data_IF_322849813861
#
_entry.id   IF_322849813861
#
_cell.length_a   1.000
_cell.length_b   1.000
_cell.length_c   1.000
_cell.angle_alpha   90.00
_cell.angle_beta   90.00
_cell.angle_gamma   90.00
#
_symmetry.space_group_name_H-M   'P 1'
#
loop_
_entity.id
_entity.type
_entity.pdbx_description
1 polymer ?
#
# COMPACT_ATOMS: atom_id res chain seq x y z
N UNK A 1 4.64 5.16 7.23
CA UNK A 1 5.77 6.04 6.99
C UNK A 1 6.31 7.66 7.24
N UNK A 2 6.68 8.31 8.21
CA UNK A 2 6.84 9.39 8.30
C UNK A 2 7.84 10.37 6.76
N UNK A 3 7.26 11.25 7.20
CA UNK A 3 7.97 12.21 5.86
C UNK A 3 8.15 13.53 6.35
N UNK A 4 8.95 14.19 5.43
CA UNK A 4 9.66 15.33 5.44
C UNK A 4 8.80 16.38 3.84
N UNK A 5 8.00 17.42 4.23
CA UNK A 5 8.18 18.09 2.80
C UNK A 5 8.71 19.44 3.06
N UNK A 6 9.47 19.63 1.71
CA UNK A 6 9.76 21.13 1.08
C UNK A 6 9.44 22.22 1.08
N UNK A 7 9.38 23.35 1.37
CA UNK A 7 9.15 24.62 0.83
C UNK A 7 8.26 24.47 0.04
N UNK A 8 7.88 24.10 -0.93
CA UNK A 8 7.10 23.86 -2.21
C UNK A 8 5.86 22.59 -1.67
N UNK A 9 6.00 22.02 -0.89
CA UNK A 9 5.25 21.14 -0.02
C UNK A 9 5.06 19.72 -0.47
N UNK A 10 6.31 19.08 -1.55
CA UNK A 10 6.26 17.98 -1.86
C UNK A 10 7.06 17.00 -0.88
N UNK A 11 7.13 15.65 -0.61
CA UNK A 11 7.89 14.97 -0.09
C UNK A 11 9.47 15.28 -0.74
N UNK A 12 10.01 15.79 0.26
CA UNK A 12 11.40 15.62 0.51
C UNK A 12 12.49 14.85 1.05
N UNK A 13 11.85 14.09 2.06
CA UNK A 13 12.61 13.06 2.66
C UNK A 13 11.55 12.00 3.16
N UNK A 14 11.85 10.74 3.62
CA UNK A 14 11.14 9.07 3.68
C UNK A 14 11.63 8.91 4.92
N UNK A 15 11.34 8.73 6.27
CA UNK A 15 11.41 7.62 7.36
C UNK A 15 10.78 6.57 7.45
N UNK A 16 11.30 5.56 8.44
CA UNK A 16 10.41 4.31 8.85
C UNK A 16 10.24 5.04 10.20
N UNK A 17 10.47 5.60 10.82
CA UNK A 17 10.44 6.16 12.25
C UNK A 17 10.15 7.62 11.88
N UNK A 18 9.59 7.91 13.49
CA UNK A 18 9.23 9.96 13.86
C UNK A 18 10.67 10.71 13.92
N UNK A 19 11.18 11.17 12.92
CA UNK A 19 12.49 12.02 13.08
C UNK A 19 11.91 13.48 13.78
N UNK A 20 12.27 14.27 14.32
CA UNK A 20 12.26 15.74 14.38
C UNK A 20 11.82 16.33 12.97
N UNK A 21 12.63 16.39 11.81
CA UNK A 21 12.14 16.40 10.15
C UNK A 21 10.98 15.71 9.71
N UNK A 22 10.81 14.42 9.79
CA UNK A 22 9.56 13.75 9.51
C UNK A 22 8.37 13.43 10.69
N UNK A 23 7.74 14.23 10.76
CA UNK A 23 6.64 14.20 11.93
C UNK A 23 5.00 13.60 11.43
N UNK A 24 5.10 13.89 9.98
CA UNK A 24 3.89 13.40 8.94
C UNK A 24 3.50 12.40 9.09
N UNK A 25 2.91 11.31 9.17
CA UNK A 25 2.47 10.05 8.64
C UNK A 25 1.82 10.13 7.35
N UNK A 26 2.44 9.48 6.37
CA UNK A 26 1.67 9.18 5.58
C UNK A 26 1.31 7.39 5.08
N UNK A 27 0.19 6.56 5.11
CA UNK A 27 0.11 5.67 4.84
C UNK A 27 1.06 4.97 3.92
N UNK A 28 1.75 3.63 3.81
CA UNK A 28 2.58 3.28 2.79
C UNK A 28 1.90 2.80 1.54
N UNK A 29 0.67 2.80 1.47
CA UNK A 29 -0.14 2.38 -0.20
C UNK A 29 -0.51 4.03 -0.41
N UNK A 30 0.10 5.16 0.64
CA UNK A 30 -0.47 6.50 -0.01
C UNK A 30 0.03 6.50 -1.55
N UNK A 31 -0.83 7.29 -2.74
CA UNK A 31 -0.05 7.29 -4.04
C UNK A 31 0.77 8.26 -4.18
N UNK A 32 0.83 9.76 -3.42
CA UNK A 32 1.87 10.56 -3.41
C UNK A 32 3.34 10.43 -2.44
N UNK A 33 3.63 8.74 -1.78
CA UNK A 33 4.81 8.26 -1.43
C UNK A 33 5.24 7.45 -2.01
N UNK A 34 4.46 6.91 -2.81
CA UNK A 34 4.85 5.97 -3.58
C UNK A 34 5.36 6.64 -5.02
N UNK A 35 4.64 7.04 -5.02
CA UNK A 35 5.01 8.71 -6.94
C UNK A 35 6.64 8.69 -5.87
N UNK A 36 7.26 8.98 -5.10
CA UNK A 36 8.35 10.22 -4.37
C UNK A 36 9.35 8.86 -4.56
N UNK A 37 8.91 7.39 -3.70
CA UNK A 37 9.54 6.44 -4.18
C UNK A 37 10.02 5.77 -5.70
N UNK A 38 9.39 6.24 -6.51
CA UNK A 38 9.46 5.71 -7.88
C UNK A 38 10.22 6.98 -8.96
N UNK A 39 10.02 8.30 -8.56
CA UNK A 39 11.04 9.25 -9.22
C UNK A 39 12.16 9.16 -8.83
N UNK A 40 13.26 8.43 -7.85
CA UNK A 40 14.23 7.94 -7.92
C UNK A 40 15.00 7.07 -9.12
N UNK A 41 14.13 6.48 -9.66
CA UNK A 41 14.31 5.59 -10.78
C UNK A 41 14.10 5.67 -12.28
N UNK A 42 13.79 7.01 -12.27
CA UNK A 42 13.43 7.63 -14.37
C UNK A 42 12.85 8.13 -13.97
N UNK A 43 12.09 9.86 -14.53
CA UNK A 43 11.54 10.71 -15.04
C UNK A 43 10.11 10.70 -14.75
N UNK A 44 9.98 12.20 -13.99
CA UNK A 44 8.13 11.87 -13.82
C UNK A 44 7.04 11.62 -14.41
N UNK A 45 7.07 11.26 -15.58
CA UNK A 45 6.24 11.04 -16.56
C UNK A 45 6.00 9.37 -16.60
N UNK A 46 6.56 8.58 -15.96
CA UNK A 46 6.81 7.13 -15.88
C UNK A 46 6.29 7.21 -14.52
N UNK A 47 6.88 7.80 -13.48
CA UNK A 47 6.35 7.07 -12.38
C UNK A 47 4.90 7.29 -11.62
N UNK A 48 4.71 9.05 -12.46
CA UNK A 48 2.99 9.33 -12.61
C UNK A 48 2.25 8.40 -13.45
N UNK A 49 2.50 7.45 -14.22
CA UNK A 49 1.98 6.58 -15.28
C UNK A 49 1.68 5.19 -14.07
N UNK A 50 2.57 5.04 -13.35
CA UNK A 50 3.06 3.51 -12.83
C UNK A 50 2.11 4.18 -11.10
N UNK A 51 1.97 4.74 -10.79
CA UNK A 51 1.12 5.39 -9.60
C UNK A 51 0.32 5.40 -9.85
N UNK A 52 -0.39 5.94 -11.11
CA UNK A 52 -2.00 5.60 -11.04
C UNK A 52 -2.39 4.59 -11.68
N UNK A 53 -1.56 3.59 -12.24
CA UNK A 53 -1.79 2.04 -12.53
C UNK A 53 -2.14 1.18 -10.79
N UNK A 54 -1.22 1.57 -10.47
CA UNK A 54 -1.09 0.75 -8.90
C UNK A 54 -2.46 1.31 -8.00
N UNK A 55 -2.89 2.29 -7.95
CA UNK A 55 -4.32 2.44 -7.37
C UNK A 55 -5.36 1.76 -8.09
N UNK A 56 -5.40 2.36 -9.85
CA UNK A 56 -6.15 2.06 -10.64
C UNK A 56 -6.41 0.18 -10.25
N UNK A 57 -5.55 -0.45 -10.29
CA UNK A 57 -4.96 -2.16 -10.07
C UNK A 57 -6.38 -2.31 -8.29
N UNK A 58 -6.11 -1.38 -7.61
CA UNK A 58 -6.82 -1.86 -6.34
C UNK A 58 -7.86 -1.31 -6.40
N UNK A 59 -8.34 -0.39 -7.04
CA UNK A 59 -9.75 -0.14 -7.34
C UNK A 59 -10.91 -1.41 -8.09
N UNK A 60 -9.84 -2.07 -9.28
CA UNK A 60 -10.23 -3.08 -9.76
C UNK A 60 -9.75 -4.45 -8.88
N UNK A 61 -9.23 -5.09 -8.05
CA UNK A 61 -9.50 -5.54 -7.25
C UNK A 61 -10.75 -5.53 -6.09
N UNK A 62 -11.19 -4.10 -5.50
CA UNK A 62 -12.18 -3.84 -4.75
C UNK A 62 -13.30 -4.31 -5.86
N UNK A 63 -13.78 -3.84 -6.48
CA UNK A 63 -14.69 -4.24 -8.07
C UNK A 63 -14.91 -5.81 -8.01
N UNK A 64 -13.91 -6.23 -8.53
CA UNK A 64 -13.65 -7.77 -8.57
C UNK A 64 -14.54 -8.72 -7.39
N UNK A 65 -13.77 -8.05 -6.29
CA UNK A 65 -14.55 -8.54 -4.71
C UNK A 65 -15.95 -8.34 -4.62
N UNK A 66 -16.46 -7.48 -4.89
CA UNK A 66 -17.84 -6.79 -4.76
C UNK A 66 -18.46 -7.30 -5.35
N UNK A 67 -18.34 -7.34 -7.02
CA UNK A 67 -18.78 -8.11 -8.25
C UNK A 67 -19.47 -9.87 -7.91
N UNK A 68 -17.74 -10.28 -7.11
CA UNK A 68 -18.28 -11.81 -6.37
C UNK A 68 -19.34 -12.25 -5.57
N UNK A 69 -19.18 -11.21 -4.56
CA UNK A 69 -19.81 -11.00 -3.06
C UNK A 69 -21.36 -10.62 -3.63
N UNK A 70 -21.52 -10.49 -4.78
CA UNK A 70 -22.83 -9.95 -5.34
C UNK A 70 -23.22 -11.28 -6.40
N UNK A 71 -22.20 -12.06 -6.40
CA UNK A 71 -22.65 -13.28 -7.32
C UNK A 71 -22.84 -12.87 -8.69
N UNK A 72 -22.40 -11.83 -9.09
CA UNK A 72 -22.19 -11.34 -10.54
C UNK A 72 -21.60 -11.96 -11.27
N UNK A 73 -20.31 -12.43 -11.08
CA UNK A 73 -19.16 -13.03 -11.35
C UNK A 73 -18.78 -14.22 -10.09
N UNK A 74 -18.56 -15.34 -10.96
CA UNK A 74 -17.93 -15.95 -9.85
C UNK A 74 -16.37 -16.03 -10.72
N UNK A 75 -15.09 -16.24 -9.65
CA UNK A 75 -13.74 -16.83 -9.77
C UNK A 75 -13.48 -17.58 -11.16
N UNK A 76 -13.95 -18.60 -11.11
CA UNK A 76 -14.07 -19.15 -12.51
C UNK A 76 -14.19 -18.29 -14.20
N UNK A 77 -14.96 -17.53 -14.07
CA UNK A 77 -15.63 -16.83 -14.96
C UNK A 77 -14.48 -15.62 -15.17
N UNK A 78 -13.42 -15.65 -14.92
CA UNK A 78 -12.31 -14.89 -14.78
C UNK A 78 -11.20 -15.66 -16.14
N UNK A 79 -10.62 -15.41 -16.74
CA UNK A 79 -9.77 -15.60 -17.85
C UNK A 79 -8.59 -16.34 -16.34
N UNK A 80 -7.47 -17.81 -17.52
CA UNK A 80 -6.40 -18.36 -16.06
C UNK A 80 -5.89 -17.13 -15.65
N UNK A 81 -5.43 -16.34 -16.49
CA UNK A 81 -4.61 -15.39 -16.07
C UNK A 81 -4.51 -14.26 -15.62
N UNK A 82 -5.86 -13.72 -15.29
CA UNK A 82 -6.82 -12.75 -14.58
C UNK A 82 -6.90 -13.93 -13.11
N UNK A 83 -6.98 -15.00 -13.27
CA UNK A 83 -7.11 -16.01 -12.25
C UNK A 83 -5.49 -16.23 -11.26
N UNK A 84 -4.63 -16.16 -11.55
CA UNK A 84 -3.51 -16.07 -11.33
C UNK A 84 -3.15 -14.75 -10.74
N UNK A 85 -3.70 -13.83 -11.40
CA UNK A 85 -2.73 -12.59 -10.54
C UNK A 85 -3.58 -12.07 -9.52
N UNK A 86 -4.89 -12.50 -9.24
CA UNK A 86 -6.07 -12.09 -8.32
C UNK A 86 -5.52 -13.09 -7.46
N UNK A 87 -5.20 -14.43 -7.26
CA UNK A 87 -4.45 -14.98 -6.36
C UNK A 87 -3.11 -14.83 -6.11
N UNK A 88 -2.40 -14.28 -6.44
CA UNK A 88 -1.00 -13.73 -6.63
C UNK A 88 -0.63 -12.35 -5.88
N UNK A 89 -2.00 -11.71 -5.39
CA UNK A 89 -1.97 -10.47 -5.43
C UNK A 89 -2.53 -10.78 -3.86
N UNK A 90 -4.09 -11.43 -3.45
CA UNK A 90 -3.97 -11.51 -2.36
C UNK A 90 -3.54 -12.73 -1.47
N UNK A 91 -2.21 -13.55 -1.73
CA UNK A 91 -1.37 -13.88 -0.95
C UNK A 91 -0.42 -12.66 -0.57
N UNK A 92 0.10 -11.70 -1.48
CA UNK A 92 0.63 -10.72 -0.99
C UNK A 92 0.01 -9.94 -0.11
N UNK A 93 -1.45 -9.58 -0.11
CA UNK A 93 -1.81 -9.06 0.72
C UNK A 93 -2.30 -9.14 2.57
N UNK A 94 -2.24 -10.98 2.41
CA UNK A 94 -2.07 -11.62 3.38
C UNK A 94 -0.91 -11.56 4.60
N UNK A 95 0.22 -11.65 3.34
CA UNK A 95 1.07 -11.75 4.00
C UNK A 95 1.58 -10.46 4.50
N UNK A 96 1.70 -9.37 3.83
CA UNK A 96 1.65 -7.67 4.12
C UNK A 96 1.10 -7.51 5.56
N UNK A 97 -0.34 -7.63 5.74
CA UNK A 97 -1.16 -7.37 6.64
C UNK A 97 -0.65 -8.77 7.90
N UNK A 98 -0.68 -9.73 7.50
CA UNK A 98 -0.08 -10.56 8.79
C UNK A 98 1.46 -9.99 9.31
N UNK A 99 2.15 -9.26 8.76
CA UNK A 99 3.72 -8.65 9.42
C UNK A 99 2.83 -7.99 10.50
N UNK A 100 1.85 -7.17 9.64
CA UNK A 100 1.49 -6.01 10.65
C UNK A 100 0.60 -6.70 11.88
N UNK A 101 0.37 -7.89 11.96
CA UNK A 101 -0.71 -8.17 13.58
C UNK A 101 0.42 -8.98 14.46
N UNK A 102 1.49 -9.44 13.73
CA UNK A 102 2.95 -9.85 14.96
C UNK A 102 3.62 -8.92 15.12
N UNK A 103 3.46 -7.45 15.19
CA UNK A 103 4.42 -6.57 15.52
C UNK A 103 3.48 -5.49 16.48
N UNK A 104 2.21 -6.38 17.04
CA UNK A 104 1.57 -5.89 17.95
C UNK A 104 1.57 -5.80 19.63
N UNK A 105 2.15 -7.03 19.90
CA UNK A 105 2.34 -7.78 20.97
C UNK A 105 3.45 -8.11 21.27
N UNK A 106 4.07 -7.35 22.17
CA UNK A 106 4.73 -7.16 23.37
C UNK A 106 4.99 -5.90 24.21
N UNK A 107 4.30 -5.91 25.15
CA UNK A 107 4.20 -5.10 26.28
C UNK A 107 3.21 -5.37 27.14
N UNK A 108 3.00 -6.30 27.84
CA UNK A 108 2.73 -6.19 29.12
C UNK A 108 3.69 -6.83 30.17
N UNK A 109 4.15 -6.33 30.28
CA UNK A 109 4.84 -6.44 31.43
C UNK A 109 5.10 -5.62 32.27
N UNK A 110 4.20 -5.70 33.67
CA UNK A 110 5.05 -4.90 34.94
C UNK A 110 4.21 -3.36 35.70
N UNK A 111 3.02 -4.63 36.73
CA UNK A 111 2.41 -3.23 38.00
C UNK A 111 1.89 -2.94 38.83
N UNK A 112 1.86 -3.61 39.73
CA UNK A 112 1.41 -3.42 41.07
C UNK A 112 -0.30 -3.88 41.80
N UNK A 113 0.14 -4.71 42.76
CA UNK A 113 -0.54 -4.65 44.17
C UNK A 113 0.35 -4.92 44.89
#
# INVERSE_FOLDING_TARGET
>A
MYIKRNDDGHIELVSREATPDCKEFLAADSPELLAFLMEGEGGEGAAHFHASDLAFVRVLEDVIELLMDKGVISFTDLPEAAQQKVMERQSLRRRLNGLNLVSGSDDESGGVI
#
